data_IF_683002817289
#
_entry.id   IF_683002817289
#
_cell.length_a   1.000
_cell.length_b   1.000
_cell.length_c   1.000
_cell.angle_alpha   90.00
_cell.angle_beta   90.00
_cell.angle_gamma   90.00
#
_symmetry.space_group_name_H-M   'P 1'
#
loop_
_entity.id
_entity.type
_entity.pdbx_description
1 polymer ?
#
# COMPACT_ATOMS: atom_id res chain seq x y z
N UNK A 1 -6.88 -8.22 -18.29
CA UNK A 1 -5.54 -7.16 -18.54
C UNK A 1 -5.67 -5.86 -17.64
N UNK A 2 -4.92 -6.10 -16.79
CA UNK A 2 -4.66 -4.58 -15.84
C UNK A 2 -3.45 -5.19 -15.42
N UNK A 3 -2.22 -4.65 -16.74
CA UNK A 3 -0.83 -5.21 -16.86
C UNK A 3 -0.35 -3.65 -17.01
N UNK A 4 -0.88 -2.34 -16.40
CA UNK A 4 0.09 -1.14 -16.37
C UNK A 4 0.01 -0.44 -15.58
N UNK A 5 0.86 -0.14 -15.25
CA UNK A 5 1.18 1.07 -13.91
C UNK A 5 1.39 0.69 -12.45
N UNK A 6 2.53 -0.19 -12.32
CA UNK A 6 3.01 -0.32 -10.96
C UNK A 6 4.28 0.57 -11.01
N UNK A 7 4.58 1.42 -10.93
CA UNK A 7 5.40 2.65 -11.02
C UNK A 7 5.73 2.48 -9.22
N UNK A 8 6.63 1.66 -8.74
CA UNK A 8 6.43 2.08 -7.56
C UNK A 8 8.32 2.89 -7.46
N UNK A 9 7.30 3.74 -7.39
CA UNK A 9 8.40 5.50 -6.76
C UNK A 9 9.14 4.85 -5.30
N UNK A 10 10.14 3.91 -5.49
CA UNK A 10 11.15 3.93 -4.21
C UNK A 10 11.65 5.47 -4.22
N UNK A 11 11.31 5.93 -3.08
CA UNK A 11 11.33 7.52 -3.15
C UNK A 11 13.07 7.20 -1.99
N UNK A 12 14.28 6.95 -2.24
CA UNK A 12 15.42 6.96 -1.77
C UNK A 12 15.35 8.64 -1.37
N UNK A 13 14.83 9.52 0.17
CA UNK A 13 15.00 10.52 0.50
C UNK A 13 16.10 10.23 1.30
N UNK A 14 17.49 11.16 0.70
CA UNK A 14 18.74 11.59 1.45
C UNK A 14 18.51 12.49 2.26
N UNK A 15 18.32 12.21 3.55
CA UNK A 15 18.51 13.15 4.44
C UNK A 15 19.80 13.96 5.02
N UNK A 16 19.30 15.17 4.74
CA UNK A 16 20.49 16.22 4.74
C UNK A 16 21.47 15.78 6.44
N UNK A 17 22.56 16.30 6.28
CA UNK A 17 23.29 16.14 8.16
C UNK A 17 22.47 17.72 8.63
N UNK A 18 22.14 17.76 9.63
CA UNK A 18 21.99 18.50 10.66
C UNK A 18 23.21 19.73 11.14
N UNK A 19 22.89 20.96 10.65
CA UNK A 19 23.78 22.31 11.09
C UNK A 19 24.25 22.31 12.50
N UNK A 20 25.24 22.85 13.26
CA UNK A 20 25.73 22.78 14.57
C UNK A 20 24.95 24.36 14.86
N UNK A 21 23.60 25.25 14.67
CA UNK A 21 23.41 25.79 14.82
C UNK A 21 21.61 26.33 15.28
N UNK A 22 21.69 24.88 15.38
CA UNK A 22 20.20 24.36 15.99
C UNK A 22 19.65 24.30 17.33
N UNK A 23 18.99 24.59 17.89
CA UNK A 23 18.51 24.75 19.31
C UNK A 23 18.68 23.15 19.89
N UNK A 24 19.03 23.12 21.10
CA UNK A 24 19.21 21.43 21.56
C UNK A 24 17.86 20.52 21.37
N UNK A 25 16.63 21.66 21.76
CA UNK A 25 15.33 21.11 22.14
C UNK A 25 14.93 20.45 20.53
N UNK A 26 15.28 21.24 19.23
CA UNK A 26 14.72 21.62 18.14
C UNK A 26 15.46 20.12 17.67
N UNK A 27 16.97 20.13 17.93
CA UNK A 27 17.75 18.90 17.45
C UNK A 27 17.06 17.48 18.18
N UNK A 28 16.93 17.11 19.33
CA UNK A 28 16.07 16.26 20.08
C UNK A 28 14.80 16.16 19.10
N UNK A 29 13.85 17.03 18.90
CA UNK A 29 12.82 16.82 18.19
C UNK A 29 13.16 16.20 16.61
N UNK A 30 13.87 16.36 15.64
CA UNK A 30 14.31 16.04 14.55
C UNK A 30 15.39 14.79 14.49
N UNK A 31 16.01 14.39 15.85
CA UNK A 31 16.06 12.90 15.68
C UNK A 31 15.12 11.96 15.99
N UNK A 32 14.39 12.46 17.21
CA UNK A 32 12.54 11.75 17.41
C UNK A 32 11.76 11.48 16.31
N UNK A 33 11.71 12.83 15.34
CA UNK A 33 11.33 12.61 14.13
C UNK A 33 12.13 11.54 12.94
N UNK A 34 13.30 11.74 13.02
CA UNK A 34 14.35 10.79 11.85
C UNK A 34 14.03 9.34 12.29
N UNK A 35 13.69 8.99 13.98
CA UNK A 35 13.76 7.60 14.23
C UNK A 35 12.56 7.17 13.79
N UNK A 36 11.32 7.78 13.70
CA UNK A 36 9.88 7.41 13.09
C UNK A 36 9.99 6.91 11.78
N UNK A 37 10.80 7.59 10.84
CA UNK A 37 10.89 7.54 9.36
C UNK A 37 11.39 6.09 8.94
N UNK A 38 12.47 5.97 8.80
CA UNK A 38 12.93 4.34 8.51
C UNK A 38 11.96 3.20 9.34
N UNK A 39 11.40 3.20 10.23
CA UNK A 39 10.68 2.24 10.58
C UNK A 39 8.84 1.89 9.50
N UNK A 40 8.68 3.47 9.88
CA UNK A 40 7.44 3.67 9.03
C UNK A 40 7.42 3.41 7.64
N UNK A 41 8.46 3.66 6.85
CA UNK A 41 8.81 3.19 5.30
C UNK A 41 8.67 1.38 5.37
N UNK A 42 9.67 0.85 6.24
CA UNK A 42 9.54 -0.37 6.45
C UNK A 42 7.83 -1.30 6.33
N UNK A 43 6.83 -0.61 7.69
CA UNK A 43 5.62 -0.95 7.46
C UNK A 43 4.98 -0.75 5.84
N UNK A 44 5.07 0.31 5.55
CA UNK A 44 4.74 0.81 3.92
C UNK A 44 5.26 -0.45 3.25
N UNK A 45 6.61 -1.25 3.20
CA UNK A 45 6.93 -1.82 1.83
C UNK A 45 5.97 -2.95 2.39
N UNK A 46 5.86 -3.41 3.34
CA UNK A 46 5.33 -4.68 3.75
C UNK A 46 3.72 -4.67 3.54
N UNK A 47 3.25 -3.17 3.94
CA UNK A 47 1.34 -2.93 3.31
C UNK A 47 1.41 -3.24 1.91
N UNK A 48 2.48 -2.52 0.74
CA UNK A 48 2.33 -3.13 -0.37
C UNK A 48 2.76 -4.05 -1.03
N UNK A 49 3.52 -4.98 -0.64
CA UNK A 49 3.69 -6.37 -0.43
C UNK A 49 2.05 -7.41 -0.06
N UNK A 50 1.52 -7.18 1.24
CA UNK A 50 0.37 -7.53 1.19
C UNK A 50 -0.80 -7.28 0.37
N UNK A 51 -0.31 -5.78 -0.27
CA UNK A 51 -1.74 -5.48 -1.51
C UNK A 51 -1.26 -6.07 -2.39
N UNK A 52 -0.59 -6.15 -2.79
CA UNK A 52 0.12 -7.26 -4.24
C UNK A 52 -0.24 -8.27 -3.70
N UNK A 53 -0.01 -9.58 -2.97
CA UNK A 53 -0.19 -10.71 -2.66
C UNK A 53 -2.07 -10.55 -3.02
N UNK A 54 -3.02 -9.40 -2.12
CA UNK A 54 -4.18 -9.90 -2.08
C UNK A 54 -4.96 -9.19 -3.47
N UNK A 55 -3.82 -8.34 -4.57
CA UNK A 55 -4.15 -8.43 -5.63
C UNK A 55 -4.38 -9.95 -6.70
N UNK A 56 -3.14 -10.32 -6.48
CA UNK A 56 -2.83 -11.56 -7.27
C UNK A 56 -4.00 -12.62 -6.69
N UNK A 57 -4.16 -12.50 -5.73
CA UNK A 57 -5.87 -13.29 -4.82
C UNK A 57 -6.98 -12.66 -5.34
N UNK A 58 -7.19 -11.80 -5.64
CA UNK A 58 -8.59 -10.96 -6.35
C UNK A 58 -8.35 -11.71 -8.07
N UNK A 59 -7.23 -11.50 -8.90
CA UNK A 59 -7.12 -12.27 -9.85
C UNK A 59 -7.47 -13.80 -10.40
N UNK A 60 -6.90 -14.22 -9.07
CA UNK A 60 -7.38 -15.62 -9.26
C UNK A 60 -8.91 -16.37 -9.31
N UNK A 61 -9.61 -15.54 -8.20
CA UNK A 61 -10.98 -16.00 -7.67
C UNK A 61 -11.56 -15.37 -8.85
N UNK A 62 -11.28 -14.06 -9.85
CA UNK A 62 -11.67 -14.11 -10.85
C UNK A 62 -12.17 -14.59 -12.16
N UNK A 63 -10.51 -15.19 -12.20
CA UNK A 63 -10.61 -15.99 -13.32
C UNK A 63 -11.13 -17.43 -12.96
N UNK A 64 -11.30 -17.74 -11.68
CA UNK A 64 -12.33 -19.17 -11.05
C UNK A 64 -14.06 -18.72 -11.28
N UNK A 65 -13.85 -17.30 -11.35
CA UNK A 65 -15.57 -16.85 -11.14
C UNK A 65 -15.83 -16.68 -12.53
N UNK A 66 -14.95 -16.81 -13.84
CA UNK A 66 -15.21 -16.34 -15.19
C UNK A 66 -15.50 -17.93 -16.05
N UNK A 67 -14.25 -18.81 -15.78
CA UNK A 67 -14.93 -20.49 -15.82
C UNK A 67 -16.08 -21.17 -15.13
N UNK A 68 -16.57 -20.76 -13.81
CA UNK A 68 -17.40 -21.28 -13.32
C UNK A 68 -19.05 -20.04 -14.06
N UNK A 69 -18.62 -19.23 -14.77
CA UNK A 69 -19.94 -18.41 -15.37
C UNK A 69 -19.97 -19.68 -16.77
N UNK A 70 -18.96 -19.71 -17.01
CA UNK A 70 -19.12 -20.10 -18.37
C UNK A 70 -20.30 -21.86 -18.49
N UNK A 71 -20.13 -22.42 -17.55
CA UNK A 71 -20.49 -23.47 -17.37
C UNK A 71 -22.31 -23.17 -16.79
N UNK A 72 -22.63 -21.69 -16.06
CA UNK A 72 -23.65 -21.68 -15.00
C UNK A 72 -25.25 -22.18 -15.41
N UNK A 73 -25.61 -22.11 -16.95
CA UNK A 73 -26.39 -22.95 -17.56
C UNK A 73 -26.75 -23.87 -17.82
N UNK A 74 -25.74 -24.58 -17.77
CA UNK A 74 -25.67 -25.97 -17.90
C UNK A 74 -26.33 -26.96 -16.56
N UNK A 75 -26.60 -26.59 -15.62
CA UNK A 75 -27.10 -27.03 -14.63
C UNK A 75 -27.47 -26.14 -13.21
N UNK A 76 -28.49 -26.64 -12.42
CA UNK A 76 -28.60 -25.76 -10.97
C UNK A 76 -27.48 -25.86 -10.45
N UNK A 77 -26.80 -27.11 -10.31
CA UNK A 77 -25.28 -27.10 -9.39
C UNK A 77 -24.39 -25.88 -9.67
N UNK A 78 -24.33 -26.44 -10.80
CA UNK A 78 -23.53 -25.02 -12.32
C UNK A 78 -23.88 -23.96 -11.81
N UNK A 79 -24.85 -23.59 -11.82
CA UNK A 79 -25.53 -21.86 -11.26
C UNK A 79 -24.77 -21.63 -9.49
N UNK A 80 -25.04 -22.74 -8.77
CA UNK A 80 -25.01 -22.43 -7.17
C UNK A 80 -23.07 -22.27 -7.23
N UNK A 81 -22.17 -22.74 -7.94
CA UNK A 81 -20.82 -23.11 -7.99
C UNK A 81 -20.08 -21.69 -8.69
N UNK A 82 -21.13 -21.09 -9.44
CA UNK A 82 -20.82 -19.88 -9.89
C UNK A 82 -21.28 -18.70 -9.11
N UNK A 83 -22.11 -18.65 -8.39
CA UNK A 83 -22.67 -18.19 -7.17
C UNK A 83 -21.73 -18.24 -6.41
N UNK A 84 -21.40 -19.44 -5.79
CA UNK A 84 -20.46 -19.46 -4.77
C UNK A 84 -18.86 -18.64 -5.32
N UNK A 85 -18.99 -19.11 -6.60
CA UNK A 85 -17.27 -18.79 -6.94
C UNK A 85 -16.98 -16.74 -7.20
N UNK A 86 -18.38 -16.25 -7.36
CA UNK A 86 -18.67 -14.70 -7.27
C UNK A 86 -18.82 -14.36 -5.48
N UNK A 87 -18.87 -15.00 -4.70
CA UNK A 87 -18.25 -14.67 -3.64
C UNK A 87 -17.49 -14.27 -2.87
N UNK A 88 -16.72 -15.39 -3.31
CA UNK A 88 -15.30 -15.76 -3.14
C UNK A 88 -14.68 -14.57 -4.13
N UNK A 89 -14.44 -14.33 -5.11
CA UNK A 89 -14.21 -12.99 -5.88
C UNK A 89 -14.35 -11.80 -5.40
N UNK A 90 -15.81 -11.58 -4.89
CA UNK A 90 -16.19 -10.46 -4.32
C UNK A 90 -15.68 -10.41 -3.17
N UNK A 91 -15.40 -11.11 -2.07
CA UNK A 91 -14.66 -11.10 -0.86
C UNK A 91 -13.11 -10.60 -1.31
N UNK A 92 -12.06 -11.39 -2.03
CA UNK A 92 -11.12 -11.00 -2.32
C UNK A 92 -10.59 -9.70 -2.90
N UNK A 93 -11.54 -8.91 -3.79
CA UNK A 93 -11.56 -7.87 -4.19
C UNK A 93 -12.08 -6.79 -2.97
N UNK A 94 -12.73 -7.12 -2.64
CA UNK A 94 -13.16 -6.16 -1.24
C UNK A 94 -12.07 -6.28 -0.17
N UNK A 95 -11.28 -7.24 -0.01
CA UNK A 95 -9.59 -7.21 0.90
C UNK A 95 -9.02 -6.18 -0.30
N UNK A 96 -8.52 -6.56 -1.31
CA UNK A 96 -7.92 -5.90 -2.03
C UNK A 96 -7.79 -4.42 -2.05
N UNK A 97 -8.94 -4.00 -2.03
CA UNK A 97 -9.26 -2.34 -1.79
C UNK A 97 -8.97 -1.97 -0.67
N UNK A 98 -9.95 -2.52 0.21
CA UNK A 98 -9.04 -2.53 1.80
C UNK A 98 -8.03 -1.71 1.63
N UNK A 99 -6.76 -2.81 1.55
CA UNK A 99 -5.60 -2.67 1.37
C UNK A 99 -4.95 -1.62 0.25
N UNK A 100 -5.45 -1.61 -0.52
CA UNK A 100 -5.01 -0.06 -1.59
C UNK A 100 -5.22 0.97 -1.09
N UNK A 101 -6.40 1.16 -0.02
CA UNK A 101 -7.00 2.32 -0.08
C UNK A 101 -6.11 2.70 1.59
N UNK A 102 -5.77 2.15 2.48
CA UNK A 102 -4.73 1.74 3.94
C UNK A 102 -3.21 2.42 3.23
N UNK A 103 -2.97 1.44 2.26
CA UNK A 103 -1.75 1.81 1.61
C UNK A 103 -1.87 3.35 1.09
N UNK A 104 -2.79 3.69 0.60
CA UNK A 104 -2.90 4.96 -0.35
C UNK A 104 -2.70 5.92 0.88
N UNK A 105 -3.80 5.43 2.10
CA UNK A 105 -3.65 6.66 3.50
C UNK A 105 -1.96 7.10 3.97
N UNK A 106 -1.45 6.12 4.25
CA UNK A 106 -0.09 5.62 5.09
C UNK A 106 1.03 6.36 4.10
N UNK A 107 1.06 5.96 2.73
CA UNK A 107 2.07 6.94 1.70
C UNK A 107 2.21 8.20 2.20
N UNK A 108 0.64 8.95 1.97
CA UNK A 108 0.13 10.41 2.00
C UNK A 108 0.81 10.81 3.74
N UNK A 109 0.68 10.37 4.46
CA UNK A 109 0.87 10.75 6.15
C UNK A 109 2.10 10.45 5.76
N UNK A 110 3.19 9.66 5.09
CA UNK A 110 4.60 9.36 5.42
C UNK A 110 4.96 10.81 4.55
N UNK A 111 4.38 10.96 3.60
CA UNK A 111 4.96 12.04 2.61
C UNK A 111 5.09 13.35 3.58
N UNK A 112 3.70 13.36 4.01
CA UNK A 112 3.54 14.56 4.53
C UNK A 112 4.82 14.24 6.00
N UNK A 113 4.83 13.57 6.96
CA UNK A 113 6.14 13.47 7.57
C UNK A 113 7.66 13.86 7.39
N UNK A 114 7.53 13.28 5.95
CA UNK A 114 8.99 13.79 5.28
C UNK A 114 9.05 14.90 4.86
N UNK A 115 7.89 16.13 4.85
CA UNK A 115 8.24 17.33 4.04
C UNK A 115 8.14 18.14 5.59
N UNK A 116 7.74 17.31 6.37
CA UNK A 116 7.68 18.57 7.59
C UNK A 116 8.89 18.26 8.32
N UNK A 117 9.56 16.97 8.36
CA UNK A 117 10.68 16.76 8.75
C UNK A 117 11.81 17.77 7.73
N UNK A 118 11.90 17.63 6.73
CA UNK A 118 12.52 18.79 6.01
C UNK A 118 12.15 19.97 5.73
N UNK A 119 11.23 20.61 6.30
CA UNK A 119 11.23 21.90 6.49
C UNK A 119 11.71 22.18 8.15
N UNK A 120 11.60 21.78 8.99
CA UNK A 120 12.00 21.86 10.28
C UNK A 120 13.53 21.24 10.50
N UNK A 121 13.98 20.88 10.44
CA UNK A 121 14.75 20.07 10.40
C UNK A 121 16.57 19.87 9.34
N UNK A 122 15.67 20.81 8.46
CA UNK A 122 17.08 20.80 6.89
C UNK A 122 17.47 22.18 7.22
N UNK A 123 18.71 22.86 7.60
CA UNK A 123 18.97 24.01 7.59
C UNK A 123 18.61 24.67 6.13
N UNK A 124 18.79 26.00 6.10
CA UNK A 124 18.21 26.72 4.95
C UNK A 124 19.82 26.58 4.41
N UNK A 125 19.89 26.92 3.28
CA UNK A 125 20.75 27.33 2.65
C UNK A 125 21.69 28.37 2.49
#
# INVERSE_FOLDING_TARGET
MIRIFLASAALLVALPAMADTVPAQQMQRCQAMKATLAPKQAEIDAAAKQRDALAEAAEAEGEAYEDAQVLRLASAANAQAADAAKARFDAARRAFAQAEFALHANVRQFNQDVADYNRSCTPAK
#
